data_IF_911971260258
#
_entry.id   IF_911971260258
#
_cell.length_a   1.000
_cell.length_b   1.000
_cell.length_c   1.000
_cell.angle_alpha   90.00
_cell.angle_beta   90.00
_cell.angle_gamma   90.00
#
_symmetry.space_group_name_H-M   'P 1'
#
loop_
_entity.id
_entity.type
_entity.pdbx_description
1 polymer ?
#
# COMPACT_ATOMS: atom_id res chain seq x y z
N UNK A 1 22.85 7.84 -15.64
CA UNK A 1 22.32 8.96 -15.10
C UNK A 1 22.10 8.96 -13.66
N UNK A 2 22.16 9.50 -12.65
CA UNK A 2 21.97 9.59 -10.68
C UNK A 2 20.53 10.62 -11.04
N UNK A 3 19.48 9.86 -10.91
CA UNK A 3 18.41 10.47 -10.15
C UNK A 3 18.15 11.62 -9.12
N UNK A 4 17.98 12.45 -8.88
CA UNK A 4 17.67 13.32 -7.89
C UNK A 4 16.97 12.39 -7.00
N UNK A 5 17.31 13.13 -5.93
CA UNK A 5 16.58 12.07 -4.66
C UNK A 5 15.16 12.76 -4.89
N UNK A 6 14.53 11.51 -3.77
CA UNK A 6 12.79 11.61 -3.97
C UNK A 6 12.69 12.45 -2.73
N UNK A 7 11.49 13.30 -2.53
CA UNK A 7 11.31 14.44 -1.89
C UNK A 7 9.32 14.01 -1.87
N UNK A 8 9.26 14.09 -0.30
CA UNK A 8 7.71 14.32 -0.30
C UNK A 8 6.67 15.55 -0.68
N UNK A 9 7.60 16.69 -0.90
CA UNK A 9 7.36 18.17 -1.49
C UNK A 9 6.16 17.65 -3.15
N UNK A 10 5.47 18.68 -3.29
CA UNK A 10 4.99 19.09 -4.36
C UNK A 10 4.16 17.99 -5.17
N UNK A 11 2.75 17.16 -4.02
CA UNK A 11 1.82 17.17 -4.22
C UNK A 11 0.85 17.33 -5.30
N UNK A 12 1.02 18.35 -5.60
CA UNK A 12 -0.18 19.28 -6.55
C UNK A 12 0.48 19.03 -7.81
N UNK A 13 1.75 18.96 -8.09
CA UNK A 13 2.14 18.63 -9.58
C UNK A 13 1.82 17.82 -10.16
N UNK A 14 0.80 16.77 -9.75
CA UNK A 14 -0.06 16.18 -10.59
C UNK A 14 -1.35 16.68 -11.54
N UNK A 15 -1.15 17.77 -11.15
CA UNK A 15 -2.24 18.16 -12.30
C UNK A 15 -1.85 18.80 -13.37
N UNK A 16 -0.98 19.46 -13.66
CA UNK A 16 0.49 19.42 -14.91
C UNK A 16 0.43 18.52 -15.64
N UNK A 17 0.68 17.39 -14.93
CA UNK A 17 0.80 15.83 -16.04
C UNK A 17 -0.27 15.03 -15.78
N UNK A 18 -1.46 15.69 -15.36
CA UNK A 18 -2.48 14.09 -14.98
C UNK A 18 -3.91 15.13 -14.97
N UNK A 19 -4.53 16.20 -16.20
CA UNK A 19 -5.13 17.04 -15.57
C UNK A 19 -6.49 16.84 -15.53
N UNK A 20 -6.68 15.85 -16.01
CA UNK A 20 -7.83 14.74 -16.31
C UNK A 20 -8.72 13.84 -14.98
N UNK A 21 -7.68 14.14 -13.96
CA UNK A 21 -7.85 13.22 -13.07
C UNK A 21 -8.92 13.17 -11.83
N UNK A 22 -9.89 12.99 -11.22
CA UNK A 22 -11.25 13.05 -9.92
C UNK A 22 -10.55 12.51 -8.80
N UNK A 23 -9.38 14.14 -8.53
CA UNK A 23 -9.21 13.63 -7.21
C UNK A 23 -9.35 14.88 -6.60
N UNK A 24 -10.05 14.64 -5.26
CA UNK A 24 -10.25 16.23 -4.15
C UNK A 24 -9.32 15.10 -3.11
N UNK A 25 -7.98 16.49 -2.70
CA UNK A 25 -7.82 16.36 -1.59
C UNK A 25 -8.69 16.13 -0.06
N UNK A 26 -8.46 15.40 1.05
CA UNK A 26 -9.30 15.51 1.48
C UNK A 26 -8.92 16.64 2.57
N UNK A 27 -10.20 16.61 3.69
CA UNK A 27 -10.38 17.78 4.49
C UNK A 27 -9.03 17.91 5.41
N UNK A 28 -8.79 19.22 5.46
CA UNK A 28 -7.71 19.53 6.40
C UNK A 28 -7.48 18.87 7.81
N UNK A 29 -8.63 18.14 8.39
CA UNK A 29 -8.61 17.68 9.49
C UNK A 29 -8.16 16.42 9.38
N UNK A 30 -8.25 15.70 7.81
CA UNK A 30 -7.65 14.35 7.64
C UNK A 30 -6.46 14.51 6.88
N UNK A 31 -5.94 15.76 7.07
CA UNK A 31 -4.90 15.39 5.92
C UNK A 31 -3.93 15.21 6.87
N UNK A 32 -2.66 14.88 6.43
CA UNK A 32 -1.19 14.28 7.61
C UNK A 32 -0.22 14.64 6.82
N UNK A 33 -0.39 15.30 5.27
CA UNK A 33 0.85 15.85 4.38
C UNK A 33 2.09 16.09 5.02
N UNK A 34 1.51 17.57 5.70
CA UNK A 34 2.64 18.32 6.33
C UNK A 34 3.35 17.93 7.21
N UNK A 35 2.49 16.69 8.77
CA UNK A 35 3.20 15.99 9.44
C UNK A 35 4.05 14.83 9.30
N UNK A 36 3.72 14.24 8.14
CA UNK A 36 4.56 13.04 7.37
C UNK A 36 5.94 14.16 6.40
N UNK A 37 5.71 15.22 6.12
CA UNK A 37 6.81 15.88 5.39
C UNK A 37 7.93 16.53 6.93
N UNK A 38 6.68 16.40 7.45
CA UNK A 38 7.86 16.94 9.09
C UNK A 38 8.82 15.99 9.66
N UNK A 39 8.12 14.86 9.75
CA UNK A 39 9.02 13.31 9.75
C UNK A 39 9.80 12.95 9.18
N UNK A 40 10.05 13.24 7.79
CA UNK A 40 10.72 12.87 6.46
C UNK A 40 11.99 13.67 6.79
N UNK A 41 11.66 14.99 7.40
CA UNK A 41 13.15 16.15 7.65
C UNK A 41 13.54 15.78 8.67
N UNK A 42 13.26 15.25 10.20
CA UNK A 42 13.73 14.61 11.01
C UNK A 42 14.53 13.66 10.52
N UNK A 43 14.28 12.56 10.27
CA UNK A 43 14.98 11.33 9.92
C UNK A 43 14.92 10.42 11.58
N UNK A 44 14.28 10.44 11.97
CA UNK A 44 14.25 9.98 13.26
C UNK A 44 12.07 9.77 13.62
N UNK A 45 12.09 8.22 13.96
CA UNK A 45 10.74 8.03 14.68
C UNK A 45 10.80 8.22 15.74
N UNK A 46 9.60 8.88 16.64
CA UNK A 46 9.56 8.60 18.16
C UNK A 46 9.08 8.03 18.58
N UNK A 47 8.58 6.78 17.97
CA UNK A 47 7.73 5.87 18.35
C UNK A 47 8.64 4.87 19.63
N UNK A 48 8.28 4.38 21.14
CA UNK A 48 8.42 3.74 21.71
C UNK A 48 9.72 2.50 21.47
N UNK A 49 10.65 2.02 21.86
CA UNK A 49 11.62 1.11 21.13
C UNK A 49 11.13 -0.25 21.88
N UNK A 50 10.13 -0.39 22.32
CA UNK A 50 8.94 -1.46 22.97
C UNK A 50 8.48 -1.86 21.83
N UNK A 51 7.93 -0.62 21.10
CA UNK A 51 6.90 -1.03 19.93
C UNK A 51 7.49 -1.83 19.19
N UNK A 52 6.63 -3.20 18.96
CA UNK A 52 7.48 -3.72 17.50
C UNK A 52 7.06 -3.13 16.25
N UNK A 53 7.36 -3.47 14.89
CA UNK A 53 7.15 -2.62 13.78
C UNK A 53 6.76 -3.93 12.74
N UNK A 54 5.78 -4.13 12.19
CA UNK A 54 5.35 -5.10 10.98
C UNK A 54 5.27 -4.53 10.00
N UNK A 55 5.95 -4.57 9.29
CA UNK A 55 6.56 -4.60 7.79
C UNK A 55 5.33 -5.68 6.74
N UNK A 56 4.22 -5.07 6.46
CA UNK A 56 3.27 -5.76 5.14
C UNK A 56 3.32 -5.25 4.01
N UNK A 57 3.84 -6.54 2.89
CA UNK A 57 4.00 -6.25 1.13
C UNK A 57 2.73 -6.66 0.74
N UNK A 58 2.31 -5.91 -0.13
CA UNK A 58 1.19 -6.25 -1.32
C UNK A 58 1.78 -7.54 -2.22
N UNK A 59 0.55 -8.27 -3.06
CA UNK A 59 0.52 -9.05 -3.98
C UNK A 59 1.68 -8.97 -4.53
N UNK A 60 1.89 -10.90 -4.43
CA UNK A 60 3.93 -10.90 -5.56
C UNK A 60 4.92 -10.92 -4.71
N UNK A 61 5.07 -10.04 -3.84
CA UNK A 61 5.87 -9.26 -2.62
C UNK A 61 7.05 -10.90 -2.29
N UNK A 62 6.45 -11.98 -2.17
CA UNK A 62 7.32 -13.47 -1.87
C UNK A 62 7.94 -13.64 -2.97
N UNK A 63 8.13 -12.83 -4.17
CA UNK A 63 8.80 -13.71 -5.62
C UNK A 63 9.93 -12.53 -5.64
N UNK A 64 9.67 -11.53 -5.06
CA UNK A 64 10.50 -9.84 -5.17
C UNK A 64 11.79 -9.94 -4.14
N UNK A 65 12.76 -10.29 -4.83
CA UNK A 65 14.13 -10.39 -4.05
C UNK A 65 14.29 -8.90 -3.47
N UNK A 66 14.51 -9.22 -2.35
CA UNK A 66 15.26 -8.14 -1.29
C UNK A 66 13.95 -6.75 -1.05
N UNK A 67 12.09 -7.37 -0.97
CA UNK A 67 11.45 -7.09 -0.97
C UNK A 67 11.54 -6.15 0.83
N UNK A 68 10.88 -5.33 0.87
CA UNK A 68 10.90 -4.27 2.07
C UNK A 68 12.63 -4.71 3.01
N UNK A 69 14.06 -4.73 2.21
CA UNK A 69 14.96 -4.74 2.92
C UNK A 69 15.73 -3.34 3.28
N UNK A 70 15.49 -1.80 2.86
CA UNK A 70 15.72 -0.68 3.17
C UNK A 70 15.41 -0.61 4.23
N UNK A 71 13.69 -0.74 4.20
CA UNK A 71 13.29 -0.62 5.67
C UNK A 71 13.76 -1.31 6.85
N UNK A 72 13.64 -2.80 6.66
CA UNK A 72 14.02 -3.71 7.59
C UNK A 72 15.23 -3.08 8.02
N UNK A 73 16.24 -3.16 7.77
CA UNK A 73 17.56 -2.34 7.45
C UNK A 73 17.94 -1.06 8.55
N UNK A 74 16.84 0.37 8.23
CA UNK A 74 16.55 1.42 8.70
C UNK A 74 15.77 1.05 9.76
N UNK A 75 14.90 0.89 10.11
CA UNK A 75 13.98 0.45 11.21
C UNK A 75 14.90 -0.52 12.62
N UNK A 76 15.52 -1.71 11.92
CA UNK A 76 16.33 -1.97 13.30
C UNK A 76 17.80 -1.49 13.84
N UNK A 77 18.48 -0.74 12.34
CA UNK A 77 19.42 0.68 12.82
C UNK A 77 18.95 1.64 13.84
N UNK A 78 18.14 1.99 13.81
CA UNK A 78 17.35 2.82 14.55
C UNK A 78 16.44 2.07 15.78
N UNK A 79 16.97 0.93 16.29
CA UNK A 79 16.98 0.05 17.59
C UNK A 79 15.30 -0.23 17.48
N UNK A 80 14.42 -0.92 16.60
CA UNK A 80 13.03 -1.50 16.81
C UNK A 80 13.63 -3.21 16.33
N UNK A 81 12.80 -3.62 16.52
CA UNK A 81 11.96 -5.03 16.46
C UNK A 81 11.28 -4.78 15.29
N UNK A 82 11.57 -5.52 13.99
CA UNK A 82 10.90 -5.42 12.96
C UNK A 82 10.72 -6.72 12.39
N UNK A 83 9.00 -7.16 12.34
CA UNK A 83 8.78 -8.38 11.40
C UNK A 83 8.54 -8.00 10.29
N UNK A 84 8.62 -9.05 9.23
CA UNK A 84 8.21 -8.59 7.99
C UNK A 84 7.06 -10.28 7.71
N UNK A 85 5.86 -9.66 7.54
CA UNK A 85 4.67 -10.62 7.83
C UNK A 85 4.73 -11.16 6.29
N UNK A 86 4.39 -12.76 5.92
CA UNK A 86 4.92 -13.55 4.86
C UNK A 86 3.68 -13.38 4.24
N UNK A 87 3.36 -13.29 2.96
CA UNK A 87 2.55 -13.10 1.96
C UNK A 87 2.37 -14.33 0.98
N UNK A 88 0.96 -14.70 0.96
CA UNK A 88 0.87 -15.72 -0.14
C UNK A 88 -0.07 -15.25 -1.43
N UNK A 89 0.30 -14.83 -2.32
CA UNK A 89 0.04 -14.49 -3.74
C UNK A 89 -1.23 -15.01 -4.01
N UNK A 90 -1.04 -16.47 -3.47
CA UNK A 90 -2.50 -16.74 -4.19
C UNK A 90 -3.49 -16.75 -3.29
N UNK A 91 -3.37 -16.01 -1.99
CA UNK A 91 -4.59 -15.78 -1.00
C UNK A 91 -5.46 -14.87 -1.07
N UNK A 92 -6.64 -15.06 -1.00
CA UNK A 92 -7.72 -13.93 -1.49
C UNK A 92 -7.52 -12.84 0.20
N UNK A 93 -8.25 -11.83 0.14
CA UNK A 93 -7.72 -10.40 1.55
C UNK A 93 -8.16 -11.73 3.00
N UNK A 94 -9.07 -12.14 3.13
CA UNK A 94 -9.77 -12.77 4.29
C UNK A 94 -8.91 -14.06 4.69
N UNK A 95 -8.31 -14.63 3.60
CA UNK A 95 -7.49 -16.04 3.90
C UNK A 95 -6.01 -15.09 4.15
N UNK A 96 -5.53 -14.26 3.57
CA UNK A 96 -4.13 -13.74 3.93
C UNK A 96 -4.16 -13.09 5.09
N UNK A 97 -5.31 -12.42 5.77
CA UNK A 97 -6.01 -11.65 7.25
C UNK A 97 -5.32 -12.83 7.76
N UNK A 98 -6.00 -13.88 7.80
CA UNK A 98 -6.33 -15.19 8.74
C UNK A 98 -4.83 -15.18 9.28
N UNK A 99 -3.87 -15.81 8.13
CA UNK A 99 -2.59 -16.08 8.07
C UNK A 99 -1.53 -14.89 8.64
N UNK A 100 -1.44 -13.77 8.40
CA UNK A 100 -0.86 -12.89 9.05
C UNK A 100 -1.97 -12.53 10.97
N UNK A 101 -2.71 -12.76 11.16
CA UNK A 101 -3.22 -12.47 12.29
C UNK A 101 -2.74 -14.21 13.30
N UNK A 102 -2.91 -14.70 12.32
CA UNK A 102 -1.83 -16.09 13.06
C UNK A 102 -0.24 -15.77 12.83
N UNK A 103 0.63 -15.55 12.30
CA UNK A 103 1.75 -14.95 12.15
C UNK A 103 1.82 -14.22 13.38
N UNK A 104 1.71 -13.24 13.35
CA UNK A 104 1.06 -12.26 14.78
C UNK A 104 1.31 -12.49 15.84
N UNK A 105 0.31 -13.36 16.09
CA UNK A 105 -0.18 -14.09 17.31
C UNK A 105 1.12 -15.07 17.85
N UNK A 106 1.55 -15.42 17.25
CA UNK A 106 2.91 -16.38 16.94
C UNK A 106 4.49 -15.94 17.33
N UNK A 107 4.66 -14.66 17.00
CA UNK A 107 5.95 -13.72 16.73
C UNK A 107 5.99 -12.52 17.82
N UNK A 108 4.40 -12.09 18.17
CA UNK A 108 4.42 -11.00 19.27
C UNK A 108 4.71 -11.23 20.94
N UNK A 109 5.77 -10.76 21.47
CA UNK A 109 5.25 -11.04 22.74
C UNK A 109 4.36 -10.62 22.96
N UNK A 110 3.46 -11.20 24.18
CA UNK A 110 2.25 -11.07 24.90
C UNK A 110 1.71 -9.36 24.81
N UNK A 111 2.38 -9.15 25.94
CA UNK A 111 1.96 -7.71 26.09
C UNK A 111 2.54 -6.59 25.07
N UNK A 112 3.47 -6.53 24.09
CA UNK A 112 3.77 -5.96 23.34
C UNK A 112 2.62 -5.08 22.41
N UNK A 113 3.09 -3.79 22.60
CA UNK A 113 2.24 -3.00 21.48
C UNK A 113 2.88 -3.10 20.11
N UNK A 114 2.24 -2.89 18.94
CA UNK A 114 2.98 -2.93 17.73
C UNK A 114 1.95 -2.05 17.00
N UNK A 115 3.35 -1.52 15.75
CA UNK A 115 2.70 -0.66 14.70
C UNK A 115 2.73 -1.73 13.49
N UNK A 116 1.81 -1.26 12.42
CA UNK A 116 2.12 -1.84 11.11
C UNK A 116 2.62 -0.65 10.10
N UNK A 117 2.96 -1.18 9.12
CA UNK A 117 3.60 -0.18 7.70
C UNK A 117 3.28 -1.17 6.78
N UNK A 118 2.02 -1.02 5.83
CA UNK A 118 1.21 -2.21 5.40
C UNK A 118 1.49 -0.97 3.72
N UNK A 119 1.77 -1.85 2.82
CA UNK A 119 1.95 -1.79 1.35
C UNK A 119 1.04 -2.42 0.57
N UNK A 120 0.29 -1.63 -0.01
CA UNK A 120 -0.83 -2.22 -1.46
C UNK A 120 -1.59 -3.34 -1.05
N UNK A 121 -2.21 -4.01 -1.23
CA UNK A 121 -2.50 -5.31 -0.72
C UNK A 121 -2.67 -5.48 0.68
N UNK A 122 -1.08 -5.57 1.24
CA UNK A 122 -1.16 -6.28 2.31
C UNK A 122 -1.49 -5.04 3.60
N UNK A 123 -1.84 -3.58 2.99
CA UNK A 123 -2.49 -3.16 3.27
C UNK A 123 -4.36 -3.21 3.98
N UNK A 124 -4.81 -3.94 2.94
CA UNK A 124 -6.20 -4.43 2.56
C UNK A 124 -6.05 -6.04 3.90
N UNK A 125 -5.00 -6.49 3.56
CA UNK A 125 -4.62 -7.84 4.34
C UNK A 125 -5.09 -8.03 5.62
N UNK A 126 -3.93 -6.91 5.76
CA UNK A 126 -3.72 -6.89 7.76
C UNK A 126 -5.27 -6.19 8.40
N UNK A 127 -5.80 -5.36 7.50
CA UNK A 127 -7.45 -4.93 8.12
C UNK A 127 -8.23 -6.16 8.26
N UNK A 128 -8.23 -6.91 7.24
CA UNK A 128 -8.94 -8.35 7.76
C UNK A 128 -8.37 -8.54 8.73
N UNK A 129 -7.26 -8.70 9.18
CA UNK A 129 -6.59 -9.56 10.44
C UNK A 129 -7.44 -9.09 11.61
N UNK A 130 -7.05 -7.46 11.36
CA UNK A 130 -6.95 -7.11 12.60
C UNK A 130 -8.96 -6.42 12.96
N UNK A 131 -9.38 -6.19 12.02
CA UNK A 131 -11.11 -6.36 12.06
C UNK A 131 -11.89 -7.71 12.29
N UNK A 132 -10.66 -9.11 12.33
CA UNK A 132 -11.05 -10.36 12.24
C UNK A 132 -10.93 -10.68 13.92
N UNK A 133 -10.03 -10.12 14.41
CA UNK A 133 -8.99 -10.54 15.58
C UNK A 133 -9.14 -9.09 16.70
N UNK A 134 -10.32 -8.83 17.37
CA UNK A 134 -10.41 -7.58 18.63
C UNK A 134 -9.06 -7.67 19.70
N UNK A 135 -8.47 -8.77 19.95
CA UNK A 135 -7.59 -8.92 20.94
C UNK A 135 -6.03 -8.08 20.19
N UNK A 136 -6.14 -8.78 19.19
CA UNK A 136 -5.08 -8.47 18.14
C UNK A 136 -4.88 -6.84 17.88
N UNK A 137 -5.94 -6.51 17.53
CA UNK A 137 -6.26 -5.01 17.11
C UNK A 137 -6.21 -4.06 18.43
N UNK A 138 -6.65 -4.51 19.73
CA UNK A 138 -6.57 -4.04 20.92
C UNK A 138 -4.84 -3.24 21.20
N UNK A 139 -4.08 -4.13 20.54
CA UNK A 139 -2.39 -4.30 21.04
C UNK A 139 -2.24 -3.26 19.64
N UNK A 140 -2.72 -3.12 18.60
CA UNK A 140 -1.73 -1.82 17.15
C UNK A 140 -2.19 -0.82 17.74
N UNK A 141 -1.11 -0.21 18.18
CA UNK A 141 -1.11 0.96 18.25
C UNK A 141 -1.08 2.64 16.91
N UNK A 142 -1.23 1.40 16.00
CA UNK A 142 -1.64 2.28 14.10
C UNK A 142 -1.19 1.47 13.61
N UNK A 143 -1.67 1.56 12.46
CA UNK A 143 -1.30 1.13 10.74
C UNK A 143 -1.39 2.36 9.40
N UNK A 144 -0.30 2.18 8.90
CA UNK A 144 0.21 3.01 7.98
C UNK A 144 -0.50 2.17 6.47
N UNK A 145 -1.10 2.63 5.75
CA UNK A 145 -1.51 1.70 4.24
C UNK A 145 -0.68 2.75 3.54
N UNK A 146 -0.10 2.15 2.61
CA UNK A 146 0.58 3.10 1.32
C UNK A 146 0.04 2.41 0.08
N UNK A 147 -0.11 3.09 -0.55
CA UNK A 147 -1.23 2.79 -1.83
C UNK A 147 -1.95 1.75 -2.22
N UNK A 148 -2.83 1.84 -0.71
CA UNK A 148 -4.11 0.55 -1.05
C UNK A 148 -5.06 0.58 -2.20
N UNK A 149 -5.24 -1.19 -2.61
CA UNK A 149 -6.52 -0.82 -3.41
C UNK A 149 -7.59 -0.90 -2.99
N UNK A 150 -8.22 0.36 -3.03
CA UNK A 150 -9.30 0.64 -2.44
C UNK A 150 -10.35 0.76 -3.49
N UNK A 151 -9.85 0.86 -4.63
CA UNK A 151 -11.02 0.72 -5.98
C UNK A 151 -9.79 -0.03 -6.98
N UNK A 152 -10.54 -0.39 -8.15
CA UNK A 152 -10.21 -2.13 -8.64
C UNK A 152 -9.17 -1.37 -9.60
N UNK A 153 -8.10 -2.21 -9.74
CA UNK A 153 -6.35 -2.20 -10.64
C UNK A 153 -7.14 -2.61 -12.52
N UNK A 154 -6.75 -1.44 -13.21
CA UNK A 154 -7.77 -1.89 -14.43
C UNK A 154 -6.66 -2.41 -15.02
N UNK A 155 -5.56 -2.50 -15.08
CA UNK A 155 -4.41 -3.57 -15.52
C UNK A 155 -5.06 -5.24 -14.75
N UNK A 156 -5.32 -5.16 -14.04
CA UNK A 156 -5.60 -6.51 -13.78
C UNK A 156 -7.08 -6.99 -14.40
N UNK A 157 -7.64 -5.94 -14.55
CA UNK A 157 -9.25 -6.26 -15.14
C UNK A 157 -9.12 -6.29 -16.43
N UNK A 158 -8.10 -5.92 -17.28
CA UNK A 158 -7.67 -5.97 -18.67
C UNK A 158 -6.96 -7.22 -18.76
N UNK A 159 -5.98 -7.68 -17.85
CA UNK A 159 -5.50 -9.01 -17.97
C UNK A 159 -6.56 -10.17 -17.25
N UNK A 160 -7.38 -10.27 -16.95
CA UNK A 160 -8.74 -11.46 -16.81
C UNK A 160 -9.95 -11.00 -18.09
N UNK A 161 -9.47 -10.15 -18.58
CA UNK A 161 -10.56 -9.43 -19.91
C UNK A 161 -12.15 -8.82 -19.08
N UNK A 162 -12.26 -8.99 -17.63
CA UNK A 162 -13.24 -8.03 -17.02
C UNK A 162 -13.77 -6.90 -17.89
N UNK A 163 -14.97 -6.82 -18.23
CA UNK A 163 -15.39 -5.55 -19.12
C UNK A 163 -15.11 -5.69 -20.76
N UNK A 164 -14.48 -6.84 -21.24
CA UNK A 164 -14.08 -7.07 -22.55
C UNK A 164 -14.95 -7.50 -23.17
N UNK A 165 -15.39 -7.70 -24.76
CA UNK A 165 -16.36 -8.38 -25.51
C UNK A 165 -15.33 -9.86 -25.58
N UNK A 166 -15.83 -11.22 -25.60
CA UNK A 166 -15.19 -12.39 -25.58
C UNK A 166 -14.69 -12.69 -27.27
N UNK A 167 -14.86 -11.70 -27.62
CA UNK A 167 -14.10 -11.65 -29.53
C UNK A 167 -12.87 -11.05 -29.91
N UNK A 168 -12.95 -9.98 -28.81
CA UNK A 168 -11.35 -9.11 -29.09
C UNK A 168 -10.49 -9.55 -28.86
N UNK A 169 -9.27 -9.96 -29.94
CA UNK A 169 -8.28 -10.79 -30.03
C UNK A 169 -7.45 -9.88 -28.58
N UNK A 170 -7.39 -11.12 -27.85
CA UNK A 170 -5.94 -10.35 -26.74
C UNK A 170 -4.15 -10.03 -27.51
N UNK A 171 -3.85 -9.01 -27.19
CA UNK A 171 -2.41 -9.11 -27.32
C UNK A 171 -1.17 -10.40 -27.18
N UNK A 172 -0.85 -10.75 -27.86
CA UNK A 172 0.00 -11.35 -27.19
C UNK A 172 0.58 -11.97 -25.72
N UNK A 173 1.53 -10.42 -25.51
CA UNK A 173 1.67 -10.85 -23.73
C UNK A 173 0.96 -10.96 -22.83
N UNK A 174 -0.62 -10.65 -23.15
CA UNK A 174 -1.34 -10.82 -22.40
C UNK A 174 -1.85 -12.09 -22.22
N UNK A 175 -2.08 -12.78 -23.46
CA UNK A 175 -1.91 -14.40 -23.01
C UNK A 175 -1.55 -15.08 -22.68
N UNK A 176 -0.25 -14.78 -22.19
CA UNK A 176 1.25 -15.58 -21.58
C UNK A 176 0.39 -15.16 -20.17
N UNK A 177 0.99 -13.42 -19.76
CA UNK A 177 0.35 -13.21 -18.64
C UNK A 177 -1.17 -13.59 -17.71
N UNK A 178 -1.63 -13.94 -18.84
CA UNK A 178 -3.23 -14.64 -18.17
C UNK A 178 -2.81 -16.28 -17.96
N UNK A 179 -1.83 -16.89 -18.65
CA UNK A 179 -1.77 -18.35 -18.88
C UNK A 179 -0.69 -18.52 -17.59
N UNK A 180 -0.16 -17.74 -17.00
CA UNK A 180 0.57 -17.89 -15.70
C UNK A 180 -0.41 -17.23 -14.65
N UNK A 181 -0.95 -16.12 -14.65
CA UNK A 181 -2.05 -16.09 -13.54
C UNK A 181 -3.13 -17.02 -13.66
N UNK A 182 -3.46 -17.79 -14.66
CA UNK A 182 -4.65 -18.99 -14.88
C UNK A 182 -4.10 -20.12 -13.98
N UNK A 183 -2.87 -20.07 -13.98
CA UNK A 183 -2.09 -21.68 -13.42
C UNK A 183 -2.42 -21.34 -11.85
N UNK A 184 -3.69 -21.45 -11.44
CA UNK A 184 -4.05 -22.04 -10.39
C UNK A 184 -3.47 -21.68 -8.87
N UNK A 185 -2.92 -20.44 -8.88
CA UNK A 185 -1.83 -20.51 -7.42
C UNK A 185 -1.32 -18.57 -7.66
N UNK A 186 -2.56 -17.42 -8.37
CA UNK A 186 -2.65 -16.45 -7.61
C UNK A 186 -3.99 -15.75 -8.07
N UNK A 187 -4.99 -16.46 -8.49
CA UNK A 187 -6.24 -16.58 -8.70
C UNK A 187 -7.27 -15.26 -7.95
N UNK A 188 -7.38 -15.73 -6.32
CA UNK A 188 -7.96 -14.77 -5.60
C UNK A 188 -6.99 -14.03 -5.09
N UNK A 189 -6.07 -14.07 -4.86
CA UNK A 189 -4.78 -12.22 -4.37
C UNK A 189 -5.33 -11.94 -5.66
N UNK A 190 -5.35 -12.42 -7.00
CA UNK A 190 -5.25 -11.35 -8.00
C UNK A 190 -6.88 -10.65 -8.12
N UNK A 191 -7.19 -11.39 -7.76
CA UNK A 191 -9.31 -11.03 -8.26
C UNK A 191 -9.36 -10.37 -7.16
N UNK A 192 -9.01 -9.92 -5.86
CA UNK A 192 -9.36 -8.96 -4.95
C UNK A 192 -9.06 -7.52 -4.76
N UNK A 193 -8.08 -7.22 -5.77
CA UNK A 193 -7.95 -6.19 -6.59
C UNK A 193 -8.42 -5.69 -7.79
N UNK A 194 -9.66 -6.48 -8.33
CA UNK A 194 -9.82 -6.34 -9.87
C UNK A 194 -11.09 -5.71 -9.39
N UNK A 195 -12.15 -5.49 -10.04
CA UNK A 195 -13.68 -5.09 -10.74
C UNK A 195 -14.76 -6.44 -9.58
N UNK A 196 -13.74 -7.67 -10.10
CA UNK A 196 -14.40 -8.70 -9.50
C UNK A 196 -13.96 -9.45 -8.22
N UNK A 197 -13.13 -8.20 -6.82
CA UNK A 197 -12.99 -8.68 -5.46
C UNK A 197 -14.11 -8.95 -5.59
N UNK A 198 -13.96 -9.82 -3.66
CA UNK A 198 -14.90 -10.47 -2.98
C UNK A 198 -15.54 -9.09 -2.40
N UNK A 199 -16.96 -9.25 -2.23
CA UNK A 199 -17.68 -8.46 -1.94
C UNK A 199 -17.33 -7.87 -0.32
N UNK A 200 -16.95 -8.68 0.26
CA UNK A 200 -16.92 -8.66 2.00
C UNK A 200 -15.75 -7.52 1.81
N UNK A 201 -14.54 -7.39 0.68
CA UNK A 201 -13.65 -6.49 1.10
C UNK A 201 -14.03 -5.01 0.90
N UNK A 202 -15.17 -4.48 0.33
CA UNK A 202 -15.65 -3.44 0.13
C UNK A 202 -16.62 -3.63 1.69
N UNK A 203 -17.54 -3.99 2.05
CA UNK A 203 -17.82 -3.94 3.00
C UNK A 203 -17.19 -3.22 4.35
N UNK A 204 -15.77 -4.56 4.37
CA UNK A 204 -15.36 -3.89 5.77
C UNK A 204 -14.32 -2.75 5.64
N UNK A 205 -14.21 -2.37 4.61
CA UNK A 205 -13.29 -0.89 4.23
C UNK A 205 -14.76 0.11 4.45
N UNK A 206 -15.73 -0.10 4.16
CA UNK A 206 -16.61 1.15 4.60
C UNK A 206 -16.94 1.06 5.61
N UNK A 207 -16.77 -0.39 6.67
CA UNK A 207 -17.23 -0.43 8.24
C UNK A 207 -15.69 -0.53 9.44
N UNK A 208 -14.94 0.23 8.83
CA UNK A 208 -13.61 -0.11 9.78
C UNK A 208 -14.31 0.78 11.24
N UNK A 209 -13.58 0.27 12.11
CA UNK A 209 -13.42 0.50 13.70
C UNK A 209 -12.65 1.78 13.61
N UNK A 210 -13.80 2.83 14.61
CA UNK A 210 -13.34 3.83 14.47
C UNK A 210 -12.00 4.55 15.38
N UNK A 211 -12.05 3.16 16.88
CA UNK A 211 -10.72 2.82 17.75
C UNK A 211 -9.42 2.35 16.84
N UNK A 212 -9.67 2.39 15.83
CA UNK A 212 -8.42 1.84 15.32
C UNK A 212 -7.44 2.49 14.50
N UNK A 213 -6.39 3.27 14.85
CA UNK A 213 -6.12 4.52 14.61
C UNK A 213 -4.78 3.96 13.15
N UNK A 214 -5.64 4.82 11.90
CA UNK A 214 -5.17 4.70 10.94
C UNK A 214 -4.56 6.07 9.41
N UNK A 215 -3.69 5.69 9.12
CA UNK A 215 -3.43 6.73 8.17
C UNK A 215 -3.52 5.71 6.95
N UNK A 216 -3.77 6.28 5.72
CA UNK A 216 -2.94 5.68 4.17
C UNK A 216 -2.77 6.68 3.20
N UNK A 217 -1.99 6.39 2.57
CA UNK A 217 -1.11 7.52 1.67
C UNK A 217 -1.38 7.23 0.18
N UNK A 218 -2.12 7.85 -0.49
CA UNK A 218 -2.32 8.35 -1.61
C UNK A 218 -0.83 8.49 -2.70
N UNK A 219 -0.86 8.46 -3.89
CA UNK A 219 0.53 8.43 -4.91
C UNK A 219 0.18 8.36 -6.22
N UNK A 220 0.87 9.63 -6.99
CA UNK A 220 0.96 9.27 -8.51
C UNK A 220 2.57 9.31 -8.72
N UNK A 221 2.85 8.75 -10.00
CA UNK A 221 3.98 9.09 -10.59
C UNK A 221 3.61 9.10 -12.17
N UNK A 222 5.02 9.87 -12.62
CA UNK A 222 4.99 9.78 -14.26
C UNK A 222 6.00 9.06 -15.31
N UNK A 223 7.15 8.41 -13.78
CA UNK A 223 8.48 7.15 -14.18
C UNK A 223 7.59 5.93 -13.32
N UNK A 224 8.20 5.10 -14.32
CA UNK A 224 8.03 3.24 -13.95
C UNK A 224 9.66 3.14 -13.11
N UNK A 225 9.47 2.83 -11.45
CA UNK A 225 10.70 2.39 -11.04
C UNK A 225 10.88 1.27 -11.37
N UNK A 226 9.80 0.04 -11.79
CA UNK A 226 9.92 -1.23 -12.26
C UNK A 226 9.61 -1.45 -13.79
N UNK A 227 10.24 -2.16 -13.91
CA UNK A 227 9.47 -2.92 -15.53
C UNK A 227 8.15 -4.09 -14.87
N UNK A 228 8.22 -4.35 -14.04
CA UNK A 228 7.75 -5.61 -13.39
C UNK A 228 6.00 -5.40 -12.56
N UNK A 229 6.18 -4.08 -12.21
CA UNK A 229 4.85 -3.31 -11.35
C UNK A 229 4.39 -2.51 -11.53
N UNK A 230 5.07 -1.72 -12.87
CA UNK A 230 4.57 -0.58 -13.48
C UNK A 230 4.31 -0.09 -14.96
N UNK A 231 2.78 -0.37 -14.56
CA UNK A 231 1.95 -0.40 -16.48
C UNK A 231 1.58 1.03 -16.34
N UNK A 232 2.32 2.16 -16.40
CA UNK A 232 2.29 3.33 -16.92
C UNK A 232 1.73 3.88 -18.53
N UNK A 233 2.35 3.34 -19.00
CA UNK A 233 1.82 3.16 -20.64
C UNK A 233 0.33 2.23 -20.70
N UNK A 234 0.15 1.69 -20.00
CA UNK A 234 -1.39 0.94 -20.37
C UNK A 234 -2.41 1.89 -19.19
N UNK A 235 -2.13 2.60 -18.39
CA UNK A 235 -3.18 3.18 -17.75
C UNK A 235 -3.13 4.52 -18.28
N UNK A 236 -2.20 5.17 -19.23
CA UNK A 236 -2.55 6.07 -19.72
C UNK A 236 -3.09 6.06 -21.04
N UNK A 237 -3.24 5.02 -21.58
CA UNK A 237 -3.92 4.24 -22.88
C UNK A 237 -5.21 4.13 -22.29
N UNK A 238 -5.57 3.68 -20.96
CA UNK A 238 -7.15 3.41 -20.30
C UNK A 238 -7.75 4.92 -20.89
N UNK A 239 -7.01 5.44 -19.58
CA UNK A 239 -7.37 6.95 -19.08
C UNK A 239 -6.63 7.86 -19.19
N UNK A 240 -6.40 8.47 -20.22
CA UNK A 240 -5.58 9.60 -20.75
C UNK A 240 -5.61 10.59 -19.66
N UNK A 241 -4.35 11.33 -19.27
CA UNK A 241 -4.30 12.46 -18.28
C UNK A 241 -5.16 12.37 -16.63
N UNK A 242 -5.06 10.97 -16.51
CA UNK A 242 -5.70 10.60 -15.25
C UNK A 242 -4.24 9.94 -14.27
N UNK A 243 -4.11 10.71 -12.96
CA UNK A 243 -2.92 10.44 -12.53
C UNK A 243 -3.03 9.05 -11.56
N UNK A 244 -2.37 8.10 -11.65
CA UNK A 244 -1.91 6.85 -11.06
C UNK A 244 -0.22 6.82 -10.72
N UNK A 245 0.12 5.87 -9.55
CA UNK A 245 1.24 5.32 -8.86
C UNK A 245 1.60 4.12 -10.18
N UNK A 246 1.18 3.73 -11.62
CA UNK A 246 1.63 2.79 -11.96
C UNK A 246 1.07 1.47 -12.21
N UNK A 247 0.08 1.28 -11.02
CA UNK A 247 -0.90 0.21 -10.93
C UNK A 247 -2.26 0.22 -10.49
N UNK A 248 -2.34 1.75 -10.02
CA UNK A 248 -4.02 2.04 -9.49
C UNK A 248 -3.57 3.61 -9.97
N UNK A 249 -5.22 3.73 -10.30
CA UNK A 249 -5.53 5.27 -10.54
C UNK A 249 -5.56 5.91 -8.81
N UNK A 250 -5.11 7.59 -9.22
CA UNK A 250 -5.35 7.87 -7.32
C UNK A 250 -6.29 8.17 -6.84
N UNK A 251 -7.53 8.03 -6.94
CA UNK A 251 -8.82 7.94 -6.48
C UNK A 251 -9.45 6.11 -5.93
N UNK A 252 -8.64 5.85 -6.99
CA UNK A 252 -8.52 4.02 -6.60
C UNK A 252 -7.90 4.21 -5.05
N UNK A 253 -6.98 4.93 -4.77
CA UNK A 253 -5.90 4.64 -3.43
C UNK A 253 -6.91 5.42 -2.45
N UNK A 254 -8.35 5.96 -2.16
CA UNK A 254 -8.64 7.00 -1.57
C UNK A 254 -9.18 6.21 -0.45
N UNK A 255 -9.15 6.04 0.67
CA UNK A 255 -9.80 5.84 2.19
C UNK A 255 -10.84 6.87 2.65
N UNK A 256 -11.99 6.82 2.14
CA UNK A 256 -12.90 8.08 3.16
C UNK A 256 -12.86 8.07 4.32
N UNK A 257 -12.93 8.82 5.08
CA UNK A 257 -12.76 9.22 6.22
C UNK A 257 -11.64 8.82 7.05
N UNK A 258 -11.14 8.14 6.18
CA UNK A 258 -9.19 7.86 7.02
C UNK A 258 -8.83 8.99 6.83
N UNK A 259 -7.66 9.36 7.73
CA UNK A 259 -6.49 10.28 7.61
C UNK A 259 -5.44 9.98 6.09
N UNK A 260 -5.26 10.98 5.89
CA UNK A 260 -5.18 11.06 4.27
C UNK A 260 -3.34 11.50 4.10
N UNK A 261 -2.14 10.71 3.69
CA UNK A 261 -0.92 12.02 2.89
C UNK A 261 -0.99 11.29 1.89
N UNK A 262 -0.22 12.93 0.92
CA UNK A 262 -0.23 12.78 -0.19
C UNK A 262 1.11 12.33 -1.04
N UNK A 263 1.80 11.70 -1.15
CA UNK A 263 2.59 11.27 -2.21
C UNK A 263 3.19 11.56 -3.63
N UNK A 264 3.99 12.90 -3.52
CA UNK A 264 4.31 13.20 -5.35
C UNK A 264 5.01 12.15 -5.56
N UNK A 265 4.88 11.83 -7.29
CA UNK A 265 6.25 10.86 -7.56
C UNK A 265 6.84 9.54 -7.53
N UNK A 266 5.65 8.98 -6.67
CA UNK A 266 6.28 7.39 -5.82
C UNK A 266 4.87 6.71 -7.08
N UNK A 267 5.97 6.14 -7.37
CA UNK A 267 5.63 4.93 -8.27
C UNK A 267 5.06 3.34 -7.23
N UNK A 268 4.37 2.52 -7.81
CA UNK A 268 3.79 1.38 -7.10
C UNK A 268 4.62 0.68 -6.14
N UNK A 269 5.92 0.15 -7.03
CA UNK A 269 6.75 -0.57 -6.43
C UNK A 269 7.97 0.02 -5.44
N UNK A 270 7.53 1.54 -5.46
CA UNK A 270 9.39 1.87 -4.54
C UNK A 270 8.80 2.25 -3.25
N UNK A 271 8.11 1.74 -2.24
CA UNK A 271 7.85 1.76 -0.52
C UNK A 271 8.37 0.33 -0.65
N UNK A 272 8.81 -1.07 -1.52
CA UNK A 272 9.27 -2.31 -1.03
C UNK A 272 10.22 -2.26 -1.64
N UNK A 273 10.73 -1.76 -3.35
CA UNK A 273 11.85 -1.85 -3.47
C UNK A 273 12.60 -0.73 -3.98
N UNK A 274 12.27 0.03 -3.66
CA UNK A 274 13.67 1.48 -3.73
C UNK A 274 13.17 1.89 -5.15
N UNK A 275 14.53 2.57 -5.96
CA UNK A 275 15.02 3.04 -7.06
C UNK A 275 14.33 4.23 -7.36
N UNK A 276 14.77 4.97 -8.47
CA UNK A 276 14.49 6.52 -8.71
C UNK A 276 15.19 7.42 -7.83
N UNK A 277 15.43 7.03 -7.18
CA UNK A 277 16.16 8.03 -6.01
C UNK A 277 15.77 8.38 -4.83
N UNK A 278 14.23 7.26 -4.98
CA UNK A 278 13.52 6.90 -3.39
C UNK A 278 14.35 6.19 -2.01
N UNK A 279 14.21 6.59 -0.87
CA UNK A 279 14.86 6.24 0.33
C UNK A 279 13.72 5.72 1.09
N UNK A 280 13.56 3.99 0.62
CA UNK A 280 12.51 3.75 1.52
C UNK A 280 12.49 3.42 3.01
N UNK A 281 14.02 3.34 3.57
CA UNK A 281 14.29 3.33 4.51
C UNK A 281 13.47 4.41 5.37
N UNK A 282 13.93 5.82 4.65
CA UNK A 282 13.50 6.74 5.64
C UNK A 282 12.24 7.07 5.44
N UNK A 283 11.31 7.07 4.23
CA UNK A 283 9.41 6.59 4.18
C UNK A 283 9.22 5.95 4.72
N UNK A 284 9.70 4.73 5.46
CA UNK A 284 9.58 3.78 6.43
C UNK A 284 9.16 4.33 8.02
N UNK A 285 10.24 4.81 8.00
CA UNK A 285 10.91 5.58 9.51
C UNK A 285 9.91 6.72 9.80
N UNK A 286 9.64 7.96 8.76
CA UNK A 286 8.75 8.82 8.87
C UNK A 286 7.21 8.63 8.85
N UNK A 287 6.76 7.44 8.19
CA UNK A 287 5.51 6.64 8.44
C UNK A 287 5.42 6.25 10.00
N UNK A 288 6.47 5.83 10.52
CA UNK A 288 6.59 5.03 11.65
C UNK A 288 6.62 6.51 12.97
N UNK A 289 7.02 7.10 12.80
CA UNK A 289 6.52 8.67 13.45
C UNK A 289 5.52 9.30 13.47
N UNK A 290 5.21 9.06 12.00
CA UNK A 290 3.97 9.69 11.65
C UNK A 290 2.71 8.98 12.92
N UNK A 291 2.69 7.85 13.10
CA UNK A 291 1.78 7.14 13.69
C UNK A 291 1.78 7.29 15.30
N UNK A 292 3.29 8.04 15.10
CA UNK A 292 3.70 7.96 16.96
C UNK A 292 2.62 9.42 17.75
N UNK A 293 3.09 10.64 16.72
CA UNK A 293 2.25 11.65 16.32
C UNK A 293 0.94 11.87 16.49
N UNK A 294 0.11 11.06 15.80
CA UNK A 294 -0.99 11.17 15.56
C UNK A 294 -2.22 10.34 16.28
N UNK A 295 -1.08 9.12 17.16
CA UNK A 295 -1.84 8.45 18.01
C UNK A 295 -2.82 9.38 19.17
N UNK A 296 -2.76 10.28 19.69
CA UNK A 296 -3.20 11.30 20.86
C UNK A 296 -4.76 11.39 19.84
N UNK A 297 -4.51 11.69 18.62
CA UNK A 297 -5.79 12.93 18.28
C UNK A 297 -7.01 11.21 17.58
N UNK A 298 -6.76 10.55 17.67
CA UNK A 298 -7.74 8.97 17.59
C UNK A 298 -8.40 8.43 19.07
N UNK A 299 -7.76 9.44 19.95
CA UNK A 299 -8.79 8.51 21.55
C UNK A 299 -9.58 9.92 21.73
#
# INVERSE_FOLDING_TARGET
MTHAPWTPDGFDAWRRHYPATPFARAEPALDRTDAFIDGWTRRMARLPRTTTVVLVAGLYSEWLPGCNRGARQTLGAAGYRVLTAPVRSAYGVFEQGAQIGAYLRARLPADDEFVVLAHSKGGIDTLAALVGDPALAARCAGMALVQPPCGPSAIVDTIFRHGVPPHVAAPWPDRVARRLLRMRWADAGTRDISSHRDPRVGAMLAALPRDLHLVHGVSWSIEASTRFDSHHGRLNGHRPGCAHDGQFYLEHQVMAGVPQICLPRLDHGQPVLGGLGFDAGRFWLALADLLHVTRAQTR
#
